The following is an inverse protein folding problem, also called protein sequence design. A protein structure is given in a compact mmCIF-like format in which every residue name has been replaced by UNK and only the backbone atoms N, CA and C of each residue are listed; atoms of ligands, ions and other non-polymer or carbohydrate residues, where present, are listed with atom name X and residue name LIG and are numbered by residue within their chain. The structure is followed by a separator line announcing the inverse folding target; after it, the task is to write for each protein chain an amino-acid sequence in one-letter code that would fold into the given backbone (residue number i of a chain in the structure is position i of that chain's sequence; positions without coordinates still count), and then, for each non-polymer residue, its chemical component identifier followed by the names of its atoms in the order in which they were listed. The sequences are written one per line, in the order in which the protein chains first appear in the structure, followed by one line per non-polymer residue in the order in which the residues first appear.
data_IF_532782179438
#
_entry.id   IF_532782179438
#
_cell.length_a   1.000
_cell.length_b   1.000
_cell.length_c   1.000
_cell.angle_alpha   90.00
_cell.angle_beta   90.00
_cell.angle_gamma   90.00
#
_symmetry.space_group_name_H-M   'P 1'
#
loop_
_entity.id
_entity.type
_entity.pdbx_description
1 polymer ?
#
# COMPACT_ATOMS: atom_id res chain seq x y z
N UNK A 1 -4.57 -10.29 12.86
CA UNK A 1 -5.34 -9.00 11.53
C UNK A 1 -5.48 -8.02 12.63
N UNK A 2 -5.38 -6.97 13.13
CA UNK A 2 -5.45 -5.58 14.14
C UNK A 2 -6.81 -5.04 13.34
N UNK A 3 -7.39 -4.13 14.26
CA UNK A 3 -8.38 -2.96 13.96
C UNK A 3 -7.99 -1.99 13.62
N UNK A 4 -8.52 -1.04 13.01
CA UNK A 4 -8.53 -0.22 13.09
C UNK A 4 -7.62 1.02 12.97
N UNK A 5 -7.65 0.77 14.41
CA UNK A 5 -6.78 1.73 15.54
C UNK A 5 -5.13 1.34 16.07
N UNK A 6 -5.25 -0.08 15.83
CA UNK A 6 -3.71 -0.43 15.57
C UNK A 6 -3.15 -0.20 14.30
N UNK A 7 -4.28 -0.29 13.58
CA UNK A 7 -3.55 0.16 11.76
C UNK A 7 -3.14 1.53 11.44
N UNK A 8 -4.09 2.22 12.16
CA UNK A 8 -3.47 3.77 12.13
C UNK A 8 -2.25 3.31 12.69
N UNK A 9 -2.46 3.19 14.00
CA UNK A 9 -1.12 3.39 14.98
C UNK A 9 0.30 2.71 13.93
N UNK A 10 0.17 1.57 13.30
CA UNK A 10 1.10 0.96 11.96
C UNK A 10 1.73 2.21 11.03
N UNK A 11 0.55 2.49 10.86
CA UNK A 11 0.42 3.63 9.23
C UNK A 11 1.46 4.81 10.14
N UNK A 12 1.39 5.29 10.91
CA UNK A 12 1.81 6.34 12.18
C UNK A 12 3.29 5.88 12.24
N UNK A 13 3.68 4.70 12.93
CA UNK A 13 5.18 4.13 12.90
C UNK A 13 5.83 4.09 11.58
N UNK A 14 5.06 3.40 10.69
CA UNK A 14 6.00 3.44 8.87
C UNK A 14 5.80 4.86 8.93
N UNK A 15 5.37 6.01 8.66
CA UNK A 15 5.55 7.40 8.57
C UNK A 15 6.40 7.99 9.44
N UNK A 16 6.85 7.91 10.65
CA UNK A 16 8.10 7.87 11.58
C UNK A 16 9.54 7.60 11.09
N UNK A 17 9.15 6.03 10.24
CA UNK A 17 10.64 5.76 9.61
C UNK A 17 11.54 6.44 8.07
N UNK A 18 10.38 7.59 8.02
CA UNK A 18 10.56 8.08 6.66
C UNK A 18 11.27 9.62 6.84
N UNK A 19 12.46 9.61 6.62
CA UNK A 19 13.57 10.51 6.68
C UNK A 19 13.01 12.03 5.79
N UNK A 20 12.57 11.45 4.71
CA UNK A 20 12.27 12.68 3.34
C UNK A 20 11.18 13.46 3.90
N UNK A 21 10.78 14.71 3.95
CA UNK A 21 9.50 15.54 5.17
C UNK A 21 8.87 15.82 4.05
N UNK A 22 9.67 15.59 2.47
CA UNK A 22 8.48 16.27 1.57
C UNK A 22 7.48 14.87 1.36
N UNK A 23 8.26 13.66 1.05
CA UNK A 23 7.68 12.74 0.80
C UNK A 23 6.46 12.44 2.07
N UNK A 24 6.64 12.44 3.18
CA UNK A 24 5.75 12.35 4.43
C UNK A 24 4.94 13.47 4.36
N UNK A 25 4.99 14.65 3.71
CA UNK A 25 3.69 15.79 3.78
C UNK A 25 2.87 15.19 1.87
N UNK A 26 3.98 14.36 1.14
CA UNK A 26 2.83 14.42 0.34
C UNK A 26 1.85 13.04 0.05
N UNK A 27 2.92 12.03 1.22
CA UNK A 27 2.00 10.92 1.69
C UNK A 27 0.74 10.91 2.50
N UNK A 28 0.84 11.85 3.60
CA UNK A 28 -0.08 12.39 4.40
C UNK A 28 -1.56 13.11 3.38
N UNK A 29 -1.02 13.61 2.06
CA UNK A 29 -2.22 14.08 1.61
C UNK A 29 -3.35 13.12 1.49
N UNK A 30 -2.73 11.93 0.97
CA UNK A 30 -3.59 10.53 0.18
C UNK A 30 -4.23 9.36 1.61
N UNK A 31 -3.47 9.33 2.60
CA UNK A 31 -3.58 9.09 4.22
C UNK A 31 -5.58 8.84 4.32
N UNK A 32 -5.90 7.90 4.58
CA UNK A 32 -7.46 7.55 4.79
C UNK A 32 -7.34 7.03 6.27
N UNK A 33 -8.34 7.33 6.90
CA UNK A 33 -9.13 6.17 7.70
C UNK A 33 -8.65 5.25 7.31
N UNK A 34 -7.96 3.85 7.90
CA UNK A 34 -7.47 2.73 7.54
C UNK A 34 -8.86 2.27 7.66
N UNK A 35 -9.53 1.42 6.50
CA UNK A 35 -10.88 0.67 6.84
C UNK A 35 -10.34 -1.10 6.13
N UNK A 36 -11.03 -1.65 6.42
CA UNK A 36 -11.09 -3.36 5.90
C UNK A 36 -11.42 -3.65 4.69
N UNK A 37 -10.67 -4.23 3.86
CA UNK A 37 -10.56 -5.12 2.15
C UNK A 37 -10.56 -6.26 2.51
N UNK A 38 -11.29 -7.25 1.21
CA UNK A 38 -11.05 -8.05 0.71
C UNK A 38 -10.49 -8.33 -0.65
N UNK A 39 -9.29 -9.14 -0.81
CA UNK A 39 -7.98 -8.96 -1.37
C UNK A 39 -8.26 -10.05 -2.51
N UNK A 40 -8.45 -9.98 -3.58
CA UNK A 40 -8.87 -10.82 -4.18
C UNK A 40 -6.95 -11.81 -4.71
N UNK A 41 -7.37 -13.44 -4.43
CA UNK A 41 -5.69 -13.92 -4.59
C UNK A 41 -5.79 -14.50 -6.12
N UNK A 42 -4.66 -14.29 -6.89
CA UNK A 42 -4.64 -14.07 -8.44
C UNK A 42 -4.06 -15.62 -9.20
N UNK A 43 -3.55 -16.47 -8.06
CA UNK A 43 -2.41 -17.29 -8.19
C UNK A 43 -3.04 -18.42 -7.05
N UNK A 44 -3.31 -20.32 -8.53
CA UNK A 44 -3.27 -21.01 -7.59
C UNK A 44 -4.31 -21.80 -6.49
N UNK A 45 -4.04 -22.38 -5.75
CA UNK A 45 -5.06 -23.27 -4.72
C UNK A 45 -5.01 -22.11 -3.45
N UNK A 46 -6.17 -22.78 -2.36
CA UNK A 46 -6.56 -21.68 -1.22
C UNK A 46 -5.88 -21.91 0.04
N UNK A 47 -5.38 -20.92 0.24
CA UNK A 47 -4.73 -20.92 1.62
C UNK A 47 -5.59 -21.45 2.63
N UNK A 48 -4.66 -22.41 3.41
CA UNK A 48 -5.05 -23.55 4.64
C UNK A 48 -6.08 -22.78 5.19
N UNK A 49 -5.81 -21.53 5.46
CA UNK A 49 -6.76 -21.16 7.01
C UNK A 49 -8.47 -20.32 6.35
N UNK A 50 -7.84 -20.46 4.38
CA UNK A 50 -9.56 -19.58 3.94
C UNK A 50 -10.13 -20.56 3.35
N UNK A 51 -11.51 -20.40 3.14
CA UNK A 51 -12.19 -21.23 2.27
C UNK A 51 -12.61 -20.39 1.13
N UNK A 52 -12.01 -19.47 0.45
CA UNK A 52 -11.99 -18.35 -0.45
C UNK A 52 -10.62 -17.75 -0.49
N UNK A 53 -10.55 -18.17 -2.28
CA UNK A 53 -9.33 -17.48 -2.48
C UNK A 53 -9.35 -15.53 -2.34
N UNK A 54 -9.65 -15.73 -1.06
CA UNK A 54 -9.51 -14.01 -1.13
C UNK A 54 -8.98 -13.85 0.34
N UNK A 55 -8.27 -12.62 1.04
CA UNK A 55 -7.33 -12.46 1.98
C UNK A 55 -7.92 -11.46 2.56
N UNK A 56 -8.05 -10.53 3.86
CA UNK A 56 -8.10 -9.72 4.29
C UNK A 56 -7.16 -8.68 4.40
N UNK A 57 -7.36 -7.16 4.33
CA UNK A 57 -6.72 -6.09 4.65
C UNK A 57 -6.61 -5.10 4.63
N UNK A 58 -6.24 -4.06 4.98
CA UNK A 58 -6.50 -2.57 5.06
C UNK A 58 -6.08 -1.57 4.11
N UNK A 59 -7.15 -0.69 3.14
CA UNK A 59 -6.57 0.20 2.60
C UNK A 59 -6.65 1.65 3.46
N UNK A 60 -5.28 2.15 3.43
CA UNK A 60 -4.43 3.19 4.00
C UNK A 60 -4.39 4.41 3.62
N UNK A 61 -4.24 4.55 2.32
CA UNK A 61 -3.82 5.54 1.01
C UNK A 61 -4.87 4.88 -0.16
N UNK A 62 -5.30 6.14 -1.09
CA UNK A 62 -6.10 6.38 -1.81
C UNK A 62 -5.27 7.29 -2.59
N UNK A 63 -5.37 7.12 -4.13
CA UNK A 63 -4.67 7.61 -4.91
C UNK A 63 -6.16 7.86 -5.73
N UNK A 64 -7.41 8.99 -5.89
CA UNK A 64 -8.50 8.97 -6.44
C UNK A 64 -8.17 8.89 -8.12
N UNK A 65 -7.52 9.98 -8.16
CA UNK A 65 -7.25 10.03 -10.14
C UNK A 65 -6.74 8.91 -10.59
N UNK A 66 -6.06 7.92 -10.05
CA UNK A 66 -5.67 6.85 -10.88
C UNK A 66 -6.81 5.79 -10.55
N UNK A 67 -7.79 5.45 -9.59
CA UNK A 67 -8.64 4.12 -8.94
C UNK A 67 -7.18 3.41 -8.02
N UNK A 68 -6.31 3.47 -7.52
CA UNK A 68 -5.90 3.02 -6.96
C UNK A 68 -5.72 3.90 -5.61
N UNK A 69 -4.67 2.32 -4.96
CA UNK A 69 -4.25 2.92 -3.28
C UNK A 69 -3.46 2.07 -3.07
N UNK A 70 -2.78 2.06 -1.60
CA UNK A 70 -1.80 1.41 -0.31
C UNK A 70 -2.86 0.46 -0.05
N UNK A 71 -2.35 -0.92 -0.19
CA UNK A 71 -3.08 -2.04 1.02
C UNK A 71 -2.23 -2.67 1.84
N UNK A 72 -2.29 -3.16 2.97
CA UNK A 72 -1.52 -3.99 4.13
C UNK A 72 -2.15 -5.22 4.02
N UNK A 73 -1.41 -5.88 3.93
CA UNK A 73 -1.98 -7.74 4.37
C UNK A 73 -0.67 -8.22 4.78
N UNK A 74 -1.30 -9.33 5.71
CA UNK A 74 -0.32 -10.21 6.17
C UNK A 74 -0.29 -11.39 5.43
N UNK A 75 -1.35 -11.76 4.80
CA UNK A 75 -1.51 -12.86 3.88
C UNK A 75 -1.11 -12.51 2.32
N UNK A 76 -0.79 -13.23 1.09
CA UNK A 76 -0.31 -13.33 -0.10
C UNK A 76 1.57 -13.40 -0.36
N UNK A 77 2.28 -12.59 -0.56
CA UNK A 77 3.87 -12.86 -0.65
C UNK A 77 4.17 -12.77 0.20
N UNK A 78 3.51 -12.63 1.99
CA UNK A 78 4.08 -13.34 3.09
C UNK A 78 4.32 -12.13 3.67
N UNK A 79 5.26 -12.43 4.98
CA UNK A 79 5.51 -11.10 5.67
C UNK A 79 6.52 -10.14 5.01
N UNK A 80 7.24 -10.47 4.47
CA UNK A 80 8.61 -9.34 4.38
C UNK A 80 7.56 -8.57 3.50
N UNK A 81 6.52 -8.24 2.80
CA UNK A 81 6.08 -7.74 1.77
C UNK A 81 4.59 -7.35 1.76
N UNK A 82 4.19 -6.38 2.71
CA UNK A 82 2.94 -6.56 3.61
C UNK A 82 2.10 -5.33 2.96
N UNK A 83 2.86 -3.92 1.87
CA UNK A 83 2.54 -2.97 1.50
C UNK A 83 2.29 -3.36 0.46
N UNK A 84 1.00 -3.39 -0.31
CA UNK A 84 0.69 -4.00 -1.71
C UNK A 84 -0.10 -2.53 -2.45
N UNK A 85 0.44 -2.11 -3.54
CA UNK A 85 -0.49 -1.55 -4.59
C UNK A 85 -1.87 -2.02 -5.13
N UNK A 86 -2.74 -1.63 -4.69
CA UNK A 86 -4.21 -2.12 -5.59
C UNK A 86 -4.88 -1.11 -6.16
N UNK A 87 -6.18 -1.87 -6.93
CA UNK A 87 -6.90 -1.11 -7.12
C UNK A 87 -8.63 -0.84 -6.07
N UNK A 88 -8.69 0.13 -6.27
CA UNK A 88 -9.81 0.83 -5.37
C UNK A 88 -11.39 0.08 -5.43
N UNK A 89 -11.49 -0.19 -6.89
CA UNK A 89 -13.19 -0.70 -7.02
C UNK A 89 -13.26 -2.48 -7.05
N UNK A 90 -11.95 -3.11 -7.59
CA UNK A 90 -12.06 -4.49 -7.15
C UNK A 90 -10.20 -4.88 -6.95
N UNK A 91 -10.09 -4.47 -5.19
CA UNK A 91 -8.90 -5.00 -4.39
C UNK A 91 -8.37 -6.34 -5.25
N UNK A 92 -7.36 -6.45 -5.19
CA UNK A 92 -6.40 -7.87 -5.53
C UNK A 92 -5.26 -8.17 -5.03
N UNK A 93 -4.60 -8.95 -4.51
CA UNK A 93 -3.30 -8.56 -4.77
C UNK A 93 -1.92 -8.35 -5.82
N UNK A 94 -2.33 -9.32 -7.36
CA UNK A 94 -2.28 -8.35 -8.16
C UNK A 94 -0.56 -9.10 -8.24
N UNK A 95 0.50 -8.61 -9.05
CA UNK A 95 1.90 -9.02 -9.09
C UNK A 95 2.70 -9.09 -7.76
N UNK A 96 3.47 -10.59 -6.95
CA UNK A 96 4.27 -10.10 -6.42
C UNK A 96 5.52 -8.37 -6.06
N UNK A 97 5.41 -8.05 -7.59
CA UNK A 97 6.28 -6.80 -7.73
C UNK A 97 5.54 -5.60 -7.78
N UNK A 98 4.24 -5.66 -7.08
CA UNK A 98 3.47 -4.64 -6.37
C UNK A 98 3.75 -4.49 -5.05
N UNK A 99 4.08 -5.44 -4.51
CA UNK A 99 4.40 -5.58 -3.06
C UNK A 99 5.55 -4.93 -2.41
N UNK A 100 5.67 -4.75 -1.19
CA UNK A 100 6.50 -3.56 -0.57
C UNK A 100 6.83 -4.26 0.92
N UNK A 101 7.64 -3.79 1.42
CA UNK A 101 8.32 -4.37 3.12
C UNK A 101 7.76 -3.27 3.81
N UNK A 102 8.02 -1.92 3.56
CA UNK A 102 7.89 -0.19 3.72
C UNK A 102 6.43 0.42 3.07
N UNK A 103 5.56 1.08 4.20
CA UNK A 103 4.60 2.26 3.16
C UNK A 103 5.63 3.00 2.61
N UNK A 104 7.01 3.41 3.03
CA UNK A 104 7.31 4.47 1.76
C UNK A 104 7.74 3.64 0.44
N UNK A 105 8.12 2.48 0.77
CA UNK A 105 8.76 1.92 -1.01
C UNK A 105 7.20 1.93 -1.94
N UNK A 106 6.14 1.01 -0.95
CA UNK A 106 5.20 1.20 -1.51
C UNK A 106 4.46 3.03 -2.24
N UNK A 107 4.32 3.93 -1.79
CA UNK A 107 4.77 5.15 -2.43
C UNK A 107 5.02 5.75 -3.06
N UNK A 108 6.06 5.36 -3.23
CA UNK A 108 7.47 5.97 -4.52
C UNK A 108 7.56 4.70 -5.42
N UNK A 109 6.87 3.91 -5.31
CA UNK A 109 6.46 2.69 -6.50
C UNK A 109 5.14 3.21 -6.86
N UNK A 110 3.87 4.11 -6.33
CA UNK A 110 3.07 4.61 -6.76
C UNK A 110 2.90 5.78 -7.89
N UNK A 111 1.95 6.12 -8.83
CA UNK A 111 1.71 6.58 -9.36
C UNK A 111 1.49 7.82 -9.08
N UNK A 112 1.12 8.17 -7.66
CA UNK A 112 1.03 9.41 -6.76
C UNK A 112 2.49 10.09 -6.80
N UNK A 113 3.27 9.77 -6.09
CA UNK A 113 4.79 9.84 -6.39
C UNK A 113 5.64 10.77 -7.67
N UNK A 114 6.38 11.63 -8.02
CA UNK A 114 6.66 11.85 -8.96
C UNK A 114 8.61 12.41 -7.93
N UNK A 115 9.46 11.89 -8.53
CA UNK A 115 10.26 12.38 -7.78
C UNK A 115 11.28 14.00 -8.59
N UNK A 116 11.24 14.99 -7.82
CA UNK A 116 11.38 16.61 -8.32
C UNK A 116 13.17 16.18 -8.93
N UNK A 117 13.03 16.37 -10.04
CA UNK A 117 13.86 16.68 -10.75
C UNK A 117 15.50 17.34 -10.12
N UNK A 118 16.69 16.29 -10.73
CA UNK A 118 17.72 16.93 -9.38
C UNK A 118 17.84 18.34 -9.91
N UNK A 119 18.55 19.12 -8.94
CA UNK A 119 19.03 20.17 -9.10
C UNK A 119 19.96 20.53 -10.23
N UNK A 120 19.53 21.44 -10.99
CA UNK A 120 20.09 22.08 -12.39
C UNK A 120 19.66 21.23 -13.79
N UNK A 121 18.28 20.19 -13.86
CA UNK A 121 17.66 19.61 -14.88
C UNK A 121 16.91 20.45 -15.45
N UNK A 122 17.30 21.42 -16.70
CA UNK A 122 16.37 22.12 -17.65
C UNK A 122 16.15 21.19 -18.27
N UNK A 123 14.83 21.02 -18.67
CA UNK A 123 13.79 20.48 -19.29
C UNK A 123 13.96 21.73 -20.39
N UNK A 124 14.77 21.85 -21.87
CA UNK A 124 14.58 22.82 -23.22
C UNK A 124 13.01 22.21 -23.35
#
# INVERSE_FOLDING_TARGET
MGDEAEMASRVADEIAKIHSGQLVERLKGYLVRPRVCMLDWDYGDRHPEFQELRYPGFIVAEFLESGTGIAYSEYGFGAPYVWGLVGLEHPRFGMDSGWFATLEAAFRESMAWSEPPPPGYEVD
#
